data_IF_068208328174
#
_entry.id   IF_068208328174
#
_cell.length_a   1.000
_cell.length_b   1.000
_cell.length_c   1.000
_cell.angle_alpha   90.00
_cell.angle_beta   90.00
_cell.angle_gamma   90.00
#
_symmetry.space_group_name_H-M   'P 1'
#
loop_
_entity.id
_entity.type
_entity.pdbx_description
1 polymer ?
#
# COMPACT_ATOMS: atom_id res chain seq x y z
N UNK A 1 8.53 3.10 -6.02
CA UNK A 1 8.36 4.42 -5.98
C UNK A 1 8.67 5.65 -5.58
N UNK A 2 7.96 6.67 -6.50
CA UNK A 2 8.48 8.13 -6.04
C UNK A 2 7.43 8.59 -5.02
N UNK A 3 7.68 9.49 -3.95
CA UNK A 3 6.64 9.87 -3.04
C UNK A 3 6.58 11.44 -2.86
N UNK A 4 6.73 11.89 -4.06
CA UNK A 4 6.31 13.34 -4.67
C UNK A 4 7.56 14.33 -3.30
N UNK A 5 7.95 13.79 -2.90
CA UNK A 5 9.52 14.58 -1.91
C UNK A 5 8.87 14.64 -0.57
N UNK A 6 8.05 13.43 -0.33
CA UNK A 6 7.67 12.72 1.25
C UNK A 6 8.57 11.50 1.39
N UNK A 7 9.22 11.34 2.99
CA UNK A 7 10.56 10.58 3.38
C UNK A 7 9.45 9.19 3.45
N UNK A 8 10.14 7.92 3.39
CA UNK A 8 9.41 6.98 3.40
C UNK A 8 8.99 6.45 4.78
N UNK A 9 9.33 7.46 5.72
CA UNK A 9 8.55 6.87 7.24
C UNK A 9 7.10 8.39 7.37
N UNK A 10 7.23 9.10 6.57
CA UNK A 10 5.87 9.59 6.55
C UNK A 10 4.76 9.51 5.80
N UNK A 11 4.82 8.24 5.12
CA UNK A 11 3.99 7.36 4.57
C UNK A 11 3.72 5.56 4.83
N UNK A 12 2.64 5.41 5.18
CA UNK A 12 2.21 3.81 5.45
C UNK A 12 2.02 3.26 3.84
N UNK A 13 2.42 2.36 3.70
CA UNK A 13 2.23 1.55 2.23
C UNK A 13 2.01 0.23 2.64
N UNK A 14 0.45 -0.07 2.13
CA UNK A 14 0.37 -1.24 1.95
C UNK A 14 -0.20 -1.94 0.95
N UNK A 15 -0.04 -3.05 1.20
CA UNK A 15 -1.01 -4.43 0.25
C UNK A 15 -1.83 -4.69 0.24
N UNK A 16 -2.62 -4.48 -0.78
CA UNK A 16 -4.45 -4.63 -0.17
C UNK A 16 -4.37 -6.26 -1.02
N UNK A 17 -5.29 -7.28 -0.33
CA UNK A 17 -5.07 -8.45 -0.95
C UNK A 17 -6.02 -9.19 -0.96
N UNK A 18 -7.13 -9.79 -1.40
CA UNK A 18 -8.02 -10.69 -1.86
C UNK A 18 -8.29 -11.35 -2.90
N UNK A 19 -9.66 -11.98 -2.86
CA UNK A 19 -10.30 -12.98 -4.05
C UNK A 19 -10.78 -11.70 -5.08
N UNK A 20 -10.55 -12.37 -6.19
CA UNK A 20 -11.40 -11.69 -7.10
C UNK A 20 -12.70 -12.07 -7.10
N UNK A 21 -14.05 -11.46 -7.93
CA UNK A 21 -15.22 -11.77 -8.36
C UNK A 21 -14.92 -11.89 -9.97
N UNK A 22 -16.13 -12.11 -10.42
CA UNK A 22 -15.75 -12.24 -12.36
C UNK A 22 -15.82 -11.09 -12.60
N UNK A 23 -16.27 -10.07 -12.15
CA UNK A 23 -15.92 -8.18 -12.81
C UNK A 23 -14.13 -7.90 -12.01
N UNK A 24 -13.63 -9.21 -11.49
CA UNK A 24 -12.02 -8.09 -11.16
C UNK A 24 -12.32 -7.57 -9.99
N UNK A 25 -13.30 -7.74 -9.22
CA UNK A 25 -13.48 -6.49 -7.91
C UNK A 25 -12.83 -7.42 -6.64
N UNK A 26 -12.45 -6.74 -6.10
CA UNK A 26 -11.29 -7.28 -4.81
C UNK A 26 -12.48 -7.47 -3.58
N UNK A 27 -12.70 -9.06 -2.97
CA UNK A 27 -13.67 -9.72 -2.45
C UNK A 27 -12.62 -9.30 -0.75
N UNK A 28 -13.50 -9.17 0.35
CA UNK A 28 -12.93 -9.16 1.87
C UNK A 28 -11.64 -8.68 1.71
N UNK A 29 -11.12 -8.10 1.06
CA UNK A 29 -9.64 -7.23 1.20
C UNK A 29 -9.36 -7.49 2.14
N UNK A 30 -7.74 -8.13 3.06
CA UNK A 30 -7.33 -8.03 3.81
C UNK A 30 -5.71 -6.91 3.38
N UNK A 31 -5.60 -6.31 4.38
CA UNK A 31 -4.31 -5.20 4.08
C UNK A 31 -2.79 -5.78 5.04
N UNK A 32 -1.75 -5.50 4.33
CA UNK A 32 -0.63 -6.17 4.91
C UNK A 32 0.36 -4.78 4.69
N UNK A 33 0.93 -4.30 6.26
CA UNK A 33 1.75 -3.71 5.94
C UNK A 33 3.11 -3.38 4.97
N UNK A 34 3.44 -2.54 4.22
CA UNK A 34 5.05 -3.06 3.50
C UNK A 34 6.40 -1.95 4.10
N UNK A 35 7.19 -3.14 4.60
CA UNK A 35 8.37 -2.23 4.96
C UNK A 35 8.75 -1.83 4.03
N UNK A 36 9.49 -0.37 4.23
CA UNK A 36 10.50 -0.05 3.03
C UNK A 36 12.14 -0.53 3.37
N UNK A 37 12.41 -1.21 2.25
CA UNK A 37 13.20 -2.17 2.26
C UNK A 37 14.97 -1.39 1.81
N UNK A 38 14.67 0.01 1.15
CA UNK A 38 15.50 0.65 0.83
C UNK A 38 15.61 1.37 -0.61
N UNK A 39 16.53 2.09 -1.21
CA UNK A 39 16.04 2.97 -2.15
C UNK A 39 16.96 2.30 -3.69
N UNK A 40 15.97 2.03 -4.50
CA UNK A 40 16.85 1.41 -5.52
C UNK A 40 17.40 2.55 -6.83
N UNK A 41 17.48 2.59 -7.96
CA UNK A 41 18.09 3.47 -8.82
C UNK A 41 17.13 4.00 -9.07
N UNK A 42 17.63 5.45 -9.98
CA UNK A 42 16.81 6.88 -10.19
C UNK A 42 15.99 7.39 -9.13
N UNK A 43 16.25 7.20 -7.97
CA UNK A 43 15.56 7.75 -6.33
C UNK A 43 14.27 6.98 -6.11
N UNK A 44 13.90 5.68 -6.65
CA UNK A 44 12.58 5.53 -6.29
C UNK A 44 12.77 4.44 -4.87
N UNK A 45 12.17 5.16 -3.89
CA UNK A 45 11.66 4.14 -2.61
C UNK A 45 11.15 2.71 -2.45
N UNK A 46 11.94 1.72 -2.25
CA UNK A 46 11.64 0.43 -2.24
C UNK A 46 10.89 -0.01 -0.95
N UNK A 47 8.99 -0.63 -1.06
CA UNK A 47 8.75 -1.26 -0.45
C UNK A 47 8.13 -2.76 -0.51
N UNK A 48 8.12 -3.69 0.41
CA UNK A 48 8.08 -5.14 0.09
C UNK A 48 7.49 -5.82 1.56
N UNK A 49 6.80 -6.81 0.87
CA UNK A 49 5.77 -7.45 2.10
C UNK A 49 5.77 -9.16 1.48
N UNK A 50 5.95 -9.57 2.59
CA UNK A 50 5.61 -11.55 2.09
C UNK A 50 4.45 -11.66 2.87
N UNK A 51 3.18 -12.13 2.35
CA UNK A 51 1.84 -12.68 2.78
C UNK A 51 1.74 -14.21 2.32
N UNK A 52 1.24 -14.47 3.54
CA UNK A 52 0.68 -16.32 2.64
C UNK A 52 -0.46 -16.16 2.25
N UNK A 53 -0.95 -16.54 0.98
CA UNK A 53 -1.89 -16.68 0.32
C UNK A 53 -3.01 -17.60 1.04
N UNK A 54 -4.06 -17.26 1.68
CA UNK A 54 -5.07 -18.30 2.50
C UNK A 54 -5.95 -19.26 2.05
N UNK A 55 -6.17 -19.10 0.50
CA UNK A 55 -7.22 -19.58 -0.27
C UNK A 55 -6.80 -20.08 -1.66
N UNK A 56 -7.73 -20.79 -2.07
CA UNK A 56 -6.84 -21.25 -3.50
C UNK A 56 -7.50 -20.52 -4.62
N UNK A 57 -7.51 -20.18 -5.53
CA UNK A 57 -8.21 -19.60 -6.64
C UNK A 57 -7.75 -18.14 -7.26
N UNK A 58 -8.51 -17.52 -8.26
CA UNK A 58 -7.90 -16.10 -8.28
C UNK A 58 -7.86 -15.14 -7.15
N UNK A 59 -6.93 -14.65 -7.08
CA UNK A 59 -6.19 -13.68 -6.03
C UNK A 59 -5.97 -12.29 -6.66
N UNK A 60 -6.51 -11.22 -6.43
CA UNK A 60 -6.03 -9.60 -6.72
C UNK A 60 -5.44 -9.34 -5.65
N UNK A 61 -4.81 -8.33 -6.15
CA UNK A 61 -3.96 -7.39 -5.10
C UNK A 61 -3.68 -6.19 -5.73
N UNK A 62 -3.63 -5.14 -5.22
CA UNK A 62 -3.57 -3.66 -5.16
C UNK A 62 -2.01 -2.96 -4.05
N UNK A 63 -1.87 -1.90 -4.52
CA UNK A 63 -1.12 -1.64 -3.59
C UNK A 63 -1.30 -0.09 -3.19
N UNK A 64 -1.54 0.36 -2.21
CA UNK A 64 -1.97 2.10 -1.82
C UNK A 64 -0.89 2.84 -0.81
N UNK A 65 -0.85 3.98 -1.00
CA UNK A 65 0.31 4.87 0.01
C UNK A 65 -0.55 5.75 0.97
N UNK A 66 -0.43 5.66 2.03
CA UNK A 66 -1.62 6.72 2.96
C UNK A 66 -0.23 7.67 3.51
N UNK A 67 -0.67 9.18 3.43
CA UNK A 67 -0.08 10.24 4.32
C UNK A 67 0.00 8.89 6.22
N UNK A 68 1.19 9.64 6.47
CA UNK A 68 1.37 9.21 7.78
C UNK A 68 1.71 10.26 8.45
N UNK A 69 1.38 11.27 8.67
CA UNK A 69 1.76 12.38 9.91
C UNK A 69 2.07 11.90 11.28
N UNK A 70 3.22 12.31 12.58
CA UNK A 70 2.95 11.91 13.52
C UNK A 70 2.07 12.89 14.37
N UNK A 71 0.97 14.07 13.87
CA UNK A 71 -0.04 14.63 15.03
C UNK A 71 -1.48 13.88 14.41
N UNK A 72 -1.59 13.35 13.20
CA UNK A 72 -2.69 12.86 13.04
C UNK A 72 -3.22 11.78 13.59
N UNK A 73 -4.10 11.43 14.55
CA UNK A 73 -3.90 10.49 15.82
C UNK A 73 -5.44 9.64 15.05
N UNK A 74 -5.56 9.64 13.67
CA UNK A 74 -5.97 8.54 12.88
C UNK A 74 -5.88 8.04 11.33
N UNK A 75 -5.51 7.61 11.23
CA UNK A 75 -5.77 7.05 9.72
C UNK A 75 -7.32 6.96 9.06
N UNK A 76 -7.96 7.98 9.25
CA UNK A 76 -9.23 7.94 8.60
C UNK A 76 -9.63 9.61 7.84
N UNK A 77 -9.04 10.71 8.51
CA UNK A 77 -9.09 12.17 7.77
C UNK A 77 -8.11 12.52 6.84
N UNK A 78 -9.16 12.00 5.69
CA UNK A 78 -8.84 12.99 4.47
C UNK A 78 -7.41 13.13 4.05
N UNK A 79 -6.75 12.11 3.69
CA UNK A 79 -5.28 12.62 3.18
C UNK A 79 -5.43 12.81 1.69
N UNK A 80 -4.47 13.88 1.76
CA UNK A 80 -4.41 14.41 0.25
C UNK A 80 -3.71 13.78 -0.63
N UNK A 81 -5.15 13.73 -1.50
CA UNK A 81 -4.98 12.99 -3.05
C UNK A 81 -4.43 13.71 -4.19
N UNK A 82 -3.15 13.55 -3.71
CA UNK A 82 -2.01 13.84 -4.87
C UNK A 82 -2.29 13.06 -6.26
N UNK A 83 -3.15 13.68 -7.25
CA UNK A 83 -3.22 13.09 -8.05
C UNK A 83 -2.19 13.73 -9.20
N UNK A 84 -1.13 13.22 -10.08
CA UNK A 84 -0.54 13.91 -10.40
C UNK A 84 -0.85 13.60 -12.58
#
# INVERSE_FOLDING_TARGET
MRLAGLRPNDVTVQGVLGRVDAGDVLMDPVTVEMAHTGTGDGGYEIFSTTTPLPLAGPVGYTVRVLPRHPMLAASNELGLVTLA
#
